data_IF_289098097604
#
_entry.id   IF_289098097604
#
_cell.length_a   1.000
_cell.length_b   1.000
_cell.length_c   1.000
_cell.angle_alpha   90.00
_cell.angle_beta   90.00
_cell.angle_gamma   90.00
#
_symmetry.space_group_name_H-M   'P 1'
#
loop_
_entity.id
_entity.type
_entity.pdbx_description
1 polymer ?
#
# COMPACT_ATOMS: atom_id res chain seq x y z
N UNK A 1 -10.35 2.98 -3.18
CA UNK A 1 -10.39 4.87 -3.34
C UNK A 1 -10.47 5.71 -2.55
N UNK A 2 -10.40 5.19 -1.63
CA UNK A 2 -9.20 6.05 0.09
C UNK A 2 -8.10 6.63 -0.47
N UNK A 3 -7.05 5.83 -0.93
CA UNK A 3 -5.59 5.92 -0.90
C UNK A 3 -5.41 7.11 -2.53
N UNK A 4 -6.51 7.14 -2.87
CA UNK A 4 -6.56 7.98 -4.96
C UNK A 4 -6.43 9.59 -3.94
N UNK A 5 -7.94 9.26 -2.96
CA UNK A 5 -7.88 10.80 -2.35
C UNK A 5 -7.12 11.29 -1.78
N UNK A 6 -6.00 10.77 -0.79
CA UNK A 6 -5.41 10.69 -0.20
C UNK A 6 -4.30 11.65 -0.97
N UNK A 7 -3.72 10.65 -1.73
CA UNK A 7 -2.74 11.39 -2.99
C UNK A 7 -3.29 12.54 -3.27
N UNK A 8 -4.59 12.64 -3.81
CA UNK A 8 -4.75 13.92 -4.05
C UNK A 8 -4.49 14.84 -3.41
N UNK A 9 -4.71 14.82 -2.19
CA UNK A 9 -4.32 15.88 -1.17
C UNK A 9 -3.00 16.44 -1.29
N UNK A 10 -1.70 15.05 -0.82
CA UNK A 10 -0.52 15.19 -0.76
C UNK A 10 -0.12 15.76 -2.33
N UNK A 11 -0.69 15.59 -3.47
CA UNK A 11 0.02 16.24 -4.57
C UNK A 11 -0.31 17.46 -5.21
N UNK A 12 -1.64 17.89 -4.13
CA UNK A 12 -2.15 19.65 -4.21
C UNK A 12 -0.89 20.32 -3.33
N UNK A 13 -1.20 19.59 -2.31
CA UNK A 13 0.25 20.25 -1.14
C UNK A 13 1.42 20.43 -1.93
N UNK A 14 2.01 19.52 -2.19
CA UNK A 14 3.99 19.61 -3.25
C UNK A 14 2.92 20.19 -4.52
N UNK A 15 2.56 20.49 -5.13
CA UNK A 15 2.36 21.52 -6.72
C UNK A 15 2.44 22.34 -5.87
N UNK A 16 1.52 22.79 -5.48
CA UNK A 16 1.09 24.07 -4.54
C UNK A 16 2.21 25.29 -3.96
N UNK A 17 2.84 23.89 -3.17
CA UNK A 17 4.47 24.74 -2.70
C UNK A 17 5.48 25.02 -3.93
N UNK A 18 5.39 24.01 -4.60
CA UNK A 18 6.55 24.41 -5.59
C UNK A 18 5.78 25.61 -6.79
N UNK A 19 4.46 25.60 -7.32
CA UNK A 19 3.98 26.82 -8.06
C UNK A 19 4.31 28.34 -7.04
N UNK A 20 3.97 27.88 -5.37
CA UNK A 20 4.67 29.38 -4.83
C UNK A 20 5.59 29.64 -4.86
N UNK A 21 6.76 28.89 -4.31
CA UNK A 21 7.87 28.87 -4.79
C UNK A 21 8.26 29.70 -5.72
N UNK A 22 8.15 29.23 -7.16
CA UNK A 22 8.29 29.41 -8.61
C UNK A 22 7.62 30.89 -8.86
N UNK A 23 6.39 31.01 -8.85
CA UNK A 23 5.69 32.49 -8.80
C UNK A 23 5.77 33.52 -7.81
N UNK A 24 6.95 33.45 -6.79
CA UNK A 24 7.20 34.67 -5.96
C UNK A 24 7.75 35.49 -6.49
N UNK A 25 7.32 36.56 -6.19
CA UNK A 25 8.23 38.07 -6.63
C UNK A 25 8.92 38.73 -4.84
N UNK A 26 10.08 38.70 -4.49
CA UNK A 26 10.20 40.07 -3.80
C UNK A 26 9.94 41.17 -3.74
N UNK A 27 9.46 41.80 -2.34
CA UNK A 27 9.16 43.54 -2.41
C UNK A 27 9.90 44.17 -3.30
N UNK A 28 11.12 44.03 -3.19
CA UNK A 28 12.08 44.81 -3.65
C UNK A 28 11.81 45.12 -5.54
N UNK A 29 11.33 44.04 -5.72
CA UNK A 29 10.76 44.25 -7.14
C UNK A 29 9.51 43.99 -7.38
N UNK A 30 9.01 44.10 -6.73
CA UNK A 30 7.07 44.69 -6.93
C UNK A 30 7.03 46.18 -7.53
N UNK A 31 6.46 45.96 -8.67
CA UNK A 31 5.90 47.03 -9.13
C UNK A 31 5.15 47.61 -8.34
N UNK A 32 5.73 49.49 -8.21
CA UNK A 32 4.74 50.41 -7.32
C UNK A 32 3.21 50.17 -7.51
N UNK A 33 2.85 50.41 -6.67
CA UNK A 33 1.59 50.06 -6.80
C UNK A 33 0.38 48.92 -6.86
N UNK A 34 1.26 47.10 -7.10
CA UNK A 34 0.67 46.07 -7.37
C UNK A 34 1.02 45.49 -5.38
N UNK A 35 -0.29 44.48 -5.59
CA UNK A 35 0.35 43.93 -4.57
C UNK A 35 0.69 42.78 -4.78
N UNK A 36 2.33 42.67 -4.59
CA UNK A 36 2.41 40.97 -4.71
C UNK A 36 2.43 40.11 -3.13
N UNK A 37 1.55 39.09 -3.67
CA UNK A 37 1.36 37.92 -2.35
C UNK A 37 2.54 37.25 -1.87
N UNK A 38 2.89 37.13 -0.55
CA UNK A 38 3.81 36.58 -0.37
C UNK A 38 3.51 34.76 -0.35
N UNK A 39 4.98 33.87 -0.25
CA UNK A 39 4.44 32.58 -0.24
C UNK A 39 3.76 31.50 -0.08
N UNK A 40 3.08 32.39 1.58
CA UNK A 40 2.10 31.36 1.92
C UNK A 40 0.90 31.89 1.29
N UNK A 41 0.66 33.09 1.12
CA UNK A 41 -0.70 33.28 1.17
C UNK A 41 -1.20 32.91 -0.61
N UNK A 42 -0.17 32.82 -1.43
CA UNK A 42 0.24 31.93 -3.13
C UNK A 42 -0.10 30.47 -2.84
N UNK A 43 0.86 30.14 -1.80
CA UNK A 43 0.08 28.68 -1.59
C UNK A 43 -0.91 28.12 -0.91
N UNK A 44 -1.93 28.80 -0.45
CA UNK A 44 -2.95 28.53 0.16
C UNK A 44 -3.92 28.74 -0.92
N UNK A 45 -3.91 29.57 -1.56
CA UNK A 45 -5.01 29.98 -3.18
C UNK A 45 -4.83 28.94 -3.84
N UNK A 46 -3.44 28.59 -4.47
CA UNK A 46 -2.84 27.24 -5.02
C UNK A 46 -3.87 25.79 -4.79
N UNK A 47 -3.54 26.08 -3.26
CA UNK A 47 -4.29 24.50 -2.58
C UNK A 47 -5.89 24.55 -3.10
N UNK A 48 -6.41 26.23 -2.44
CA UNK A 48 -8.18 26.23 -2.96
C UNK A 48 -8.40 25.76 -4.71
N UNK A 49 -7.77 26.16 -5.43
CA UNK A 49 -7.99 25.75 -7.15
C UNK A 49 -7.90 24.94 -7.30
N UNK A 50 -5.88 24.16 -6.82
CA UNK A 50 -5.65 22.70 -7.36
C UNK A 50 -6.67 21.52 -6.66
N UNK A 51 -6.95 21.59 -5.29
CA UNK A 51 -7.33 20.54 -4.49
C UNK A 51 -9.02 20.28 -5.61
N UNK A 52 -9.67 21.02 -5.44
CA UNK A 52 -11.08 20.14 -6.56
C UNK A 52 -10.50 19.86 -7.79
N UNK A 53 -9.83 20.45 -8.78
CA UNK A 53 -9.61 19.79 -9.73
C UNK A 53 -8.52 18.22 -9.73
N UNK A 54 -7.89 18.22 -8.57
CA UNK A 54 -7.22 16.97 -8.61
C UNK A 54 -8.64 15.85 -7.87
N UNK A 55 -9.39 16.41 -6.85
CA UNK A 55 -10.66 14.94 -6.60
C UNK A 55 -11.80 15.00 -7.65
N UNK A 56 -12.18 15.80 -8.70
CA UNK A 56 -13.31 16.11 -9.40
C UNK A 56 -12.90 15.59 -10.70
N UNK A 57 -11.68 15.67 -11.46
CA UNK A 57 -10.39 15.39 -12.35
C UNK A 57 -9.65 14.09 -12.03
N UNK A 58 -8.65 14.53 -11.43
CA UNK A 58 -7.96 13.60 -11.51
C UNK A 58 -8.20 11.94 -10.48
N UNK A 59 -9.02 12.15 -9.92
CA UNK A 59 -9.12 10.72 -8.94
C UNK A 59 -9.71 10.03 -9.94
N UNK A 60 -11.65 10.49 -10.65
CA UNK A 60 -11.96 9.69 -11.67
C UNK A 60 -11.03 9.34 -12.51
N UNK A 61 -10.43 9.87 -13.28
CA UNK A 61 -9.55 9.49 -14.51
C UNK A 61 -8.57 8.57 -14.19
N UNK A 62 -7.93 8.70 -12.94
CA UNK A 62 -6.91 7.80 -12.23
C UNK A 62 -7.74 6.53 -11.90
N UNK A 63 -9.10 5.94 -11.96
CA UNK A 63 -9.52 4.99 -12.07
C UNK A 63 -10.06 4.41 -13.17
N UNK A 64 -10.46 5.15 -14.55
CA UNK A 64 -10.74 5.12 -15.29
C UNK A 64 -8.95 4.63 -16.34
N UNK A 65 -8.22 5.28 -16.08
CA UNK A 65 -6.80 4.77 -16.57
C UNK A 65 -6.72 3.06 -15.67
N UNK A 66 -6.64 3.07 -14.26
CA UNK A 66 -6.46 1.66 -14.05
C UNK A 66 -7.42 0.58 -14.86
N UNK A 67 -8.41 0.97 -14.72
CA UNK A 67 -9.70 -0.09 -15.31
C UNK A 67 -9.28 -0.45 -17.75
N UNK A 68 -9.02 0.21 -17.85
CA UNK A 68 -8.12 0.24 -18.79
C UNK A 68 -7.05 -0.78 -19.13
N UNK A 69 -6.10 -0.70 -18.18
CA UNK A 69 -5.25 -1.06 -18.15
C UNK A 69 -5.18 -2.87 -17.67
N UNK A 70 -6.12 -2.81 -16.75
CA UNK A 70 -6.79 -3.81 -16.12
C UNK A 70 -6.93 -5.12 -17.69
N UNK A 71 -7.31 -4.19 -18.54
CA UNK A 71 -8.12 -5.26 -19.99
C UNK A 71 -6.97 -5.59 -21.25
N UNK A 72 -5.71 -4.57 -20.74
CA UNK A 72 -4.51 -4.29 -21.69
C UNK A 72 -3.60 -4.99 -21.00
N UNK A 73 -3.28 -6.40 -21.01
CA UNK A 73 -2.04 -6.95 -20.85
C UNK A 73 -0.72 -6.84 -19.95
N UNK A 74 -0.73 -7.86 -18.87
CA UNK A 74 0.19 -7.78 -18.31
C UNK A 74 1.94 -7.45 -18.70
N UNK A 75 2.11 -6.51 -19.42
CA UNK A 75 3.59 -6.36 -19.75
C UNK A 75 4.76 -5.66 -18.59
N UNK A 76 6.13 -6.13 -18.87
CA UNK A 76 6.81 -5.83 -17.58
C UNK A 76 7.14 -4.42 -17.64
N UNK A 77 7.33 -4.03 -16.68
CA UNK A 77 7.18 -3.05 -15.22
C UNK A 77 7.58 -1.48 -16.05
N UNK A 78 8.58 -1.74 -16.82
CA UNK A 78 8.64 -0.28 -17.14
C UNK A 78 7.84 0.45 -18.67
N UNK A 79 7.64 -0.65 -19.10
CA UNK A 79 6.59 -0.68 -20.23
C UNK A 79 5.30 0.23 -19.60
N UNK A 80 5.07 -0.52 -19.05
CA UNK A 80 3.61 -0.39 -18.03
C UNK A 80 3.65 1.05 -17.56
N UNK A 81 4.87 1.61 -16.95
CA UNK A 81 5.11 3.21 -16.39
C UNK A 81 4.54 3.81 -17.64
N UNK A 82 5.90 3.26 -18.51
CA UNK A 82 6.00 4.57 -19.20
C UNK A 82 4.33 4.97 -19.91
N UNK A 83 3.95 3.78 -20.18
CA UNK A 83 2.10 3.91 -20.94
C UNK A 83 1.41 4.89 -20.03
N UNK A 84 1.70 4.78 -19.01
CA UNK A 84 0.61 5.16 -17.51
C UNK A 84 1.26 6.82 -17.43
N UNK A 85 2.33 7.19 -17.72
CA UNK A 85 3.00 8.36 -17.69
C UNK A 85 2.12 9.09 -18.73
N UNK A 86 2.13 8.37 -20.31
CA UNK A 86 1.39 9.07 -21.51
C UNK A 86 -0.16 9.15 -21.15
N UNK A 87 -0.46 8.07 -20.53
CA UNK A 87 -2.44 8.54 -20.00
C UNK A 87 -2.31 9.50 -18.92
N UNK A 88 -1.90 9.91 -17.87
CA UNK A 88 -2.01 11.06 -17.30
C UNK A 88 -1.69 12.45 -18.09
N UNK A 89 -0.38 12.62 -18.73
CA UNK A 89 -0.22 13.40 -19.58
C UNK A 89 -1.11 13.74 -20.21
N UNK A 90 -1.76 12.85 -21.35
CA UNK A 90 -2.98 13.01 -22.54
C UNK A 90 -4.55 13.58 -21.75
N UNK A 91 -4.43 13.03 -20.11
CA UNK A 91 -5.46 13.23 -19.52
C UNK A 91 -5.20 14.69 -18.78
N UNK A 92 -4.47 15.30 -19.14
CA UNK A 92 -4.53 16.91 -18.70
C UNK A 92 -4.31 17.66 -19.58
N UNK A 93 -4.94 17.54 -20.84
CA UNK A 93 -5.79 18.37 -21.64
C UNK A 93 -7.32 18.69 -21.55
N UNK A 94 -7.66 18.02 -19.63
CA UNK A 94 -9.06 18.38 -19.88
C UNK A 94 -8.86 19.24 -19.26
N UNK A 95 -8.44 19.40 -17.74
CA UNK A 95 -7.95 20.55 -17.35
C UNK A 95 -7.94 21.75 -18.13
N UNK A 96 -6.51 21.62 -18.56
CA UNK A 96 -6.06 22.56 -19.25
C UNK A 96 -7.02 23.40 -20.46
N UNK A 97 -7.76 22.45 -20.91
CA UNK A 97 -8.94 23.18 -22.08
C UNK A 97 -9.82 23.79 -20.84
N UNK A 98 -10.33 23.18 -19.91
CA UNK A 98 -11.40 23.75 -19.04
C UNK A 98 -10.94 25.56 -18.98
N UNK A 99 -9.90 25.23 -17.72
CA UNK A 99 -8.85 26.08 -16.82
C UNK A 99 -8.65 27.58 -18.19
N UNK A 100 -8.09 27.22 -19.58
CA UNK A 100 -7.46 27.95 -20.43
C UNK A 100 -8.86 29.00 -21.07
N UNK A 101 -10.05 28.10 -21.30
CA UNK A 101 -11.23 29.17 -21.43
C UNK A 101 -11.84 29.68 -20.32
N UNK A 102 -11.77 29.41 -18.79
CA UNK A 102 -12.21 29.96 -17.92
C UNK A 102 -11.50 31.13 -17.75
N UNK A 103 -9.85 31.31 -17.78
CA UNK A 103 -9.28 32.54 -17.28
C UNK A 103 -9.12 33.21 -18.26
N UNK A 104 -9.22 33.40 -19.92
CA UNK A 104 -9.07 33.94 -21.20
C UNK A 104 -10.14 34.25 -21.62
N UNK A 105 -11.31 33.71 -21.05
CA UNK A 105 -12.82 34.34 -21.80
C UNK A 105 -12.96 33.50 -23.55
N UNK A 106 -14.09 33.55 -24.45
CA UNK A 106 -14.26 33.42 -25.33
C UNK A 106 -13.41 34.18 -26.29
N UNK A 107 -12.37 35.01 -26.04
CA UNK A 107 -12.02 36.41 -26.84
C UNK A 107 -10.90 35.59 -27.85
N UNK A 108 -11.06 36.16 -28.76
CA UNK A 108 -9.82 35.19 -30.02
C UNK A 108 -8.74 35.91 -29.41
N UNK A 109 -8.32 36.45 -28.80
CA UNK A 109 -6.93 37.06 -28.67
C UNK A 109 -6.48 36.51 -27.57
N UNK A 110 -6.56 35.48 -27.14
CA UNK A 110 -5.36 34.34 -26.21
C UNK A 110 -4.50 34.20 -26.59
N UNK A 111 -2.98 34.18 -26.26
CA UNK A 111 -2.16 34.04 -26.99
C UNK A 111 -1.58 32.40 -26.55
N UNK A 112 -1.49 31.51 -27.98
CA UNK A 112 -1.35 30.08 -27.69
C UNK A 112 -0.08 30.34 -26.86
N UNK A 113 0.80 30.68 -26.72
CA UNK A 113 2.06 30.36 -25.52
C UNK A 113 1.04 30.25 -24.12
N UNK A 114 0.27 31.14 -23.62
CA UNK A 114 0.09 30.86 -22.81
C UNK A 114 -0.93 29.44 -22.23
N UNK A 115 -1.51 28.85 -23.43
CA UNK A 115 -2.26 27.51 -23.67
C UNK A 115 -1.15 26.53 -23.39
N UNK A 116 0.11 26.70 -23.76
CA UNK A 116 1.38 25.64 -24.14
C UNK A 116 1.44 25.46 -22.60
N UNK A 117 1.85 26.79 -21.89
CA UNK A 117 2.52 26.68 -20.62
C UNK A 117 1.82 25.99 -19.64
N UNK A 118 -0.16 26.42 -19.66
CA UNK A 118 -0.77 25.92 -18.66
C UNK A 118 -0.74 24.45 -19.02
N UNK A 119 -0.63 23.55 -19.95
CA UNK A 119 -0.86 22.28 -20.72
C UNK A 119 0.58 22.01 -19.79
N UNK A 120 1.64 22.60 -20.38
CA UNK A 120 3.04 21.69 -19.00
C UNK A 120 2.66 21.59 -17.65
N UNK A 121 2.43 23.27 -17.21
CA UNK A 121 1.92 22.49 -15.73
C UNK A 121 0.88 21.77 -15.61
N UNK A 122 0.02 21.41 -16.45
CA UNK A 122 -0.62 20.25 -16.21
C UNK A 122 -0.56 19.07 -16.05
N UNK A 123 0.47 18.95 -17.20
CA UNK A 123 1.22 17.36 -17.27
C UNK A 123 1.94 17.26 -16.45
N UNK A 124 2.79 17.90 -15.57
CA UNK A 124 3.64 17.86 -14.70
C UNK A 124 2.73 17.49 -13.26
N UNK A 125 2.00 18.55 -13.01
CA UNK A 125 0.71 18.04 -12.20
C UNK A 125 0.05 16.83 -11.81
N UNK A 126 -0.48 16.05 -13.10
CA UNK A 126 -0.43 15.08 -13.71
C UNK A 126 0.39 14.19 -13.08
N UNK A 127 1.32 13.63 -13.92
CA UNK A 127 2.36 12.74 -13.32
C UNK A 127 2.68 12.98 -12.07
N UNK A 128 3.11 14.00 -11.32
CA UNK A 128 3.08 14.40 -10.13
C UNK A 128 2.49 13.40 -9.01
N UNK A 129 1.19 13.33 -9.08
CA UNK A 129 -0.19 12.24 -8.74
C UNK A 129 -0.06 11.04 -9.07
N UNK A 130 0.46 10.40 -10.40
CA UNK A 130 0.56 9.36 -10.69
C UNK A 130 1.66 8.93 -9.56
N UNK A 131 2.84 9.57 -9.58
CA UNK A 131 4.23 9.06 -8.86
C UNK A 131 3.79 9.01 -7.22
N UNK A 132 3.10 9.87 -6.96
CA UNK A 132 2.52 9.32 -5.82
C UNK A 132 1.53 8.27 -4.86
N UNK A 133 0.70 8.12 -6.16
CA UNK A 133 -0.07 7.19 -6.35
C UNK A 133 0.54 5.83 -6.60
N UNK A 134 1.92 5.74 -6.90
CA UNK A 134 3.32 4.65 -7.31
C UNK A 134 3.28 4.42 -5.38
N UNK A 135 3.64 5.43 -5.10
CA UNK A 135 4.83 5.86 -4.03
C UNK A 135 4.35 5.18 -3.32
N UNK A 136 2.60 5.23 -2.92
CA UNK A 136 1.43 5.24 -1.63
C UNK A 136 1.16 3.26 -1.82
N UNK A 137 1.09 3.08 -2.91
CA UNK A 137 0.13 1.76 -3.35
C UNK A 137 1.80 0.91 -3.10
N UNK A 138 2.91 0.83 -3.01
CA UNK A 138 4.23 0.46 -2.55
C UNK A 138 4.56 0.33 -1.10
N UNK A 139 4.47 1.65 -0.44
CA UNK A 139 3.72 1.53 1.20
C UNK A 139 3.46 1.13 1.19
N UNK A 140 2.12 0.91 0.94
CA UNK A 140 1.00 -0.01 2.20
C UNK A 140 1.42 -0.98 1.17
N UNK A 141 1.59 -1.74 0.15
CA UNK A 141 2.05 -3.46 -0.10
C UNK A 141 3.47 -3.53 0.86
N UNK A 142 4.40 -2.63 1.35
CA UNK A 142 5.58 -3.10 1.65
C UNK A 142 5.08 -3.20 3.78
N UNK A 143 3.91 -2.33 4.41
CA UNK A 143 3.29 -2.28 5.24
C UNK A 143 2.66 -3.72 5.54
N UNK A 144 1.97 -3.93 4.61
CA UNK A 144 1.33 -5.32 4.39
C UNK A 144 1.74 -6.19 4.95
N UNK A 145 2.83 -6.63 4.01
CA UNK A 145 4.10 -7.39 4.41
C UNK A 145 4.30 -7.67 5.69
N UNK A 146 4.71 -6.41 6.02
CA UNK A 146 5.31 -6.45 7.66
C UNK A 146 4.77 -6.84 8.40
N UNK A 147 3.37 -6.45 8.67
CA UNK A 147 2.16 -6.77 9.46
C UNK A 147 1.76 -8.42 9.64
N UNK A 148 1.67 -8.74 7.91
CA UNK A 148 1.60 -9.59 7.86
C UNK A 148 2.92 -10.99 8.66
N UNK A 149 3.98 -10.68 8.23
CA UNK A 149 5.08 -11.33 9.06
C UNK A 149 5.09 -10.90 10.57
N UNK A 150 4.95 -10.39 10.72
CA UNK A 150 4.99 -9.90 12.28
C UNK A 150 3.68 -10.75 13.13
N UNK A 151 2.47 -10.78 11.99
CA UNK A 151 1.29 -11.58 12.73
C UNK A 151 1.83 -13.17 13.15
N UNK A 152 2.50 -13.94 11.86
CA UNK A 152 2.55 -15.43 11.11
C UNK A 152 3.82 -15.64 12.78
N UNK A 153 4.76 -14.58 13.00
CA UNK A 153 5.53 -14.58 13.92
C UNK A 153 5.09 -14.91 14.98
N UNK A 154 4.08 -13.61 15.48
CA UNK A 154 2.97 -14.22 16.75
C UNK A 154 2.36 -15.20 17.10
N UNK A 155 1.81 -15.91 15.54
CA UNK A 155 1.45 -17.14 15.95
C UNK A 155 2.43 -18.22 16.26
N UNK A 156 3.89 -18.13 15.27
CA UNK A 156 4.84 -18.95 15.84
C UNK A 156 5.18 -18.90 17.14
N UNK A 157 5.31 -17.86 18.10
CA UNK A 157 6.00 -17.66 19.46
C UNK A 157 4.59 -18.38 20.28
N UNK A 158 3.85 -18.46 19.73
CA UNK A 158 2.71 -19.34 20.80
C UNK A 158 2.09 -20.11 20.46
N UNK A 159 2.29 -20.82 19.27
CA UNK A 159 2.21 -22.59 19.34
C UNK A 159 3.69 -22.91 19.69
N UNK A 160 5.08 -22.46 19.46
CA UNK A 160 6.29 -22.22 20.76
C UNK A 160 6.40 -22.72 21.89
N UNK A 161 5.69 -21.48 22.73
CA UNK A 161 5.67 -21.88 23.63
C UNK A 161 5.06 -23.00 24.51
N UNK A 162 3.53 -23.26 23.70
CA UNK A 162 2.73 -24.45 23.94
C UNK A 162 3.18 -25.68 23.78
N UNK A 163 3.77 -25.71 22.43
CA UNK A 163 4.72 -27.21 21.86
C UNK A 163 5.96 -27.40 22.98
N UNK A 164 7.08 -26.52 23.21
CA UNK A 164 8.00 -26.31 24.18
C UNK A 164 7.60 -26.58 25.68
N UNK A 165 5.92 -26.59 26.17
CA UNK A 165 5.86 -26.88 27.35
C UNK A 165 5.16 -28.44 27.64
N UNK A 166 4.80 -29.06 26.48
CA UNK A 166 4.00 -29.96 26.33
C UNK A 166 5.18 -30.87 26.10
N UNK A 167 6.49 -30.24 25.02
CA UNK A 167 7.70 -31.30 25.15
C UNK A 167 7.44 -33.05 25.01
N UNK A 168 6.69 -33.70 23.94
CA UNK A 168 6.48 -34.87 23.60
C UNK A 168 7.46 -36.21 24.26
N UNK A 169 9.25 -35.63 23.82
CA UNK A 169 9.77 -36.40 23.95
C UNK A 169 11.02 -36.38 24.94
N UNK A 170 10.37 -35.46 25.95
CA UNK A 170 11.34 -34.59 26.84
C UNK A 170 12.69 -34.06 26.44
N UNK A 171 12.87 -33.98 25.04
CA UNK A 171 13.93 -33.37 24.90
C UNK A 171 14.63 -31.99 25.25
N UNK A 172 13.87 -31.11 25.20
CA UNK A 172 14.51 -29.63 25.80
C UNK A 172 15.31 -29.57 26.80
N UNK A 173 15.33 -30.40 28.03
CA UNK A 173 16.22 -30.92 29.07
C UNK A 173 17.38 -30.77 29.02
N UNK A 174 17.85 -31.25 27.75
CA UNK A 174 19.11 -31.62 27.06
C UNK A 174 19.65 -30.89 25.76
N UNK A 175 18.43 -30.83 25.16
CA UNK A 175 19.11 -29.93 23.46
C UNK A 175 18.48 -28.35 23.47
N UNK A 176 19.06 -27.77 22.59
CA UNK A 176 18.87 -26.71 21.94
C UNK A 176 16.97 -26.16 21.98
N UNK A 177 17.04 -25.00 22.38
CA UNK A 177 15.67 -24.05 22.71
C UNK A 177 15.34 -24.16 21.15
N UNK A 178 15.48 -24.73 19.95
CA UNK A 178 14.80 -24.84 18.40
C UNK A 178 14.81 -26.10 18.37
N UNK A 179 14.51 -27.14 19.34
CA UNK A 179 14.06 -28.65 18.60
C UNK A 179 13.05 -28.78 17.86
N UNK A 180 11.77 -28.06 17.93
CA UNK A 180 10.34 -28.13 17.51
C UNK A 180 10.42 -27.22 16.52
N UNK A 181 10.98 -26.51 16.11
CA UNK A 181 10.81 -25.12 15.52
C UNK A 181 10.85 -25.44 14.18
N UNK A 182 10.82 -27.09 13.35
CA UNK A 182 9.88 -26.88 12.37
C UNK A 182 9.03 -27.11 12.23
N UNK A 183 8.30 -28.67 13.26
CA UNK A 183 7.00 -28.81 13.37
C UNK A 183 6.08 -27.35 13.83
N UNK A 184 6.38 -26.89 14.30
CA UNK A 184 6.20 -25.49 14.90
C UNK A 184 5.75 -24.29 13.60
N UNK A 185 6.66 -24.72 13.05
CA UNK A 185 6.52 -24.04 11.62
C UNK A 185 5.22 -25.08 10.49
N UNK A 186 5.57 -26.19 10.44
CA UNK A 186 4.59 -26.81 9.39
C UNK A 186 3.16 -26.62 10.13
N UNK A 187 2.65 -26.41 11.54
CA UNK A 187 1.84 -26.08 12.41
C UNK A 187 0.94 -25.00 12.09
N UNK A 188 2.15 -23.74 12.13
CA UNK A 188 1.74 -22.27 11.76
C UNK A 188 1.32 -22.37 10.45
N UNK A 189 1.51 -23.04 9.71
CA UNK A 189 1.28 -22.89 8.15
C UNK A 189 0.38 -23.71 7.79
N UNK A 190 -0.25 -24.59 8.61
CA UNK A 190 -1.55 -24.96 8.50
C UNK A 190 -2.71 -24.25 9.09
N UNK A 191 -2.48 -23.75 10.02
CA UNK A 191 -3.38 -23.00 11.01
C UNK A 191 -4.35 -21.96 9.85
N UNK A 192 -4.41 -21.19 8.79
CA UNK A 192 -5.13 -20.95 7.77
C UNK A 192 -6.60 -21.89 7.46
N UNK A 193 -6.56 -23.32 7.48
CA UNK A 193 -7.12 -23.93 6.98
C UNK A 193 -7.91 -24.84 8.11
N UNK A 194 -7.63 -24.21 9.29
CA UNK A 194 -8.19 -25.08 10.85
C UNK A 194 -9.03 -24.21 10.99
N UNK A 195 -10.32 -25.05 11.43
CA UNK A 195 -11.72 -24.44 11.95
C UNK A 195 -12.12 -24.73 13.01
N UNK A 196 -11.85 -25.74 13.87
CA UNK A 196 -12.16 -26.29 14.88
C UNK A 196 -10.41 -27.05 16.02
N UNK A 197 -10.73 -27.52 16.99
CA UNK A 197 -9.78 -27.48 17.86
C UNK A 197 -10.06 -29.38 17.58
N UNK A 198 -10.74 -29.97 17.17
CA UNK A 198 -10.64 -31.48 16.84
C UNK A 198 -9.66 -31.25 15.83
N UNK A 199 -9.80 -30.35 14.58
CA UNK A 199 -8.84 -30.39 13.10
C UNK A 199 -7.37 -29.76 13.63
N UNK A 200 -7.33 -28.91 14.61
CA UNK A 200 -5.97 -28.48 14.92
C UNK A 200 -5.36 -29.62 15.68
N UNK A 201 -5.87 -30.66 16.65
CA UNK A 201 -4.80 -31.66 17.31
C UNK A 201 -4.90 -32.63 16.05
N UNK A 202 -5.58 -32.81 14.85
CA UNK A 202 -5.18 -34.03 13.82
C UNK A 202 -4.40 -33.22 13.14
N UNK A 203 -4.03 -32.30 12.98
CA UNK A 203 -2.73 -31.39 12.35
C UNK A 203 -1.70 -31.07 13.17
N UNK A 204 -1.51 -31.43 14.48
CA UNK A 204 -0.36 -31.10 15.29
C UNK A 204 0.26 -32.77 15.54
N UNK A 205 -0.43 -33.79 15.49
CA UNK A 205 -0.62 -35.55 15.14
C UNK A 205 0.25 -35.35 13.73
N UNK A 206 -0.18 -34.93 12.37
CA UNK A 206 -0.02 -34.99 11.15
C UNK A 206 1.30 -34.69 11.02
N UNK A 207 1.65 -33.26 11.67
CA UNK A 207 2.85 -33.03 11.52
C UNK A 207 3.97 -33.73 12.39
N UNK A 208 3.89 -34.30 13.13
CA UNK A 208 5.05 -35.07 14.41
C UNK A 208 4.64 -36.11 14.24
N UNK A 209 3.68 -36.82 13.28
CA UNK A 209 3.60 -38.09 12.54
C UNK A 209 4.82 -38.25 11.29
N UNK A 210 4.93 -36.84 10.67
CA UNK A 210 5.77 -36.58 9.41
C UNK A 210 7.07 -36.35 9.79
N UNK A 211 7.46 -35.67 11.12
CA UNK A 211 8.75 -35.23 11.56
C UNK A 211 9.02 -36.31 12.23
N UNK A 212 8.56 -37.31 12.66
CA UNK A 212 9.06 -38.45 14.20
C UNK A 212 8.75 -39.93 13.74
N UNK A 213 7.97 -40.15 12.56
CA UNK A 213 7.36 -41.19 12.03
C UNK A 213 5.85 -42.13 12.48
N UNK A 214 5.99 -42.81 11.92
CA UNK A 214 4.06 -43.63 12.07
C UNK A 214 4.84 -45.12 13.47
N UNK A 215 5.80 -44.54 13.64
CA UNK A 215 6.48 -46.14 14.81
C UNK A 215 5.71 -46.62 15.90
N UNK A 216 4.64 -47.22 16.18
CA UNK A 216 3.80 -47.41 16.85
C UNK A 216 4.04 -46.94 18.13
N UNK A 217 5.31 -47.29 19.00
CA UNK A 217 5.86 -46.64 20.25
C UNK A 217 6.21 -44.99 20.38
N UNK A 218 6.90 -44.43 19.13
CA UNK A 218 6.45 -42.74 19.32
C UNK A 218 5.01 -42.50 18.78
N UNK A 219 4.38 -43.11 18.05
CA UNK A 219 3.05 -42.47 17.58
C UNK A 219 1.56 -42.38 18.48
N UNK A 220 2.46 -43.04 19.87
CA UNK A 220 1.50 -43.19 20.92
C UNK A 220 1.87 -41.83 21.58
N UNK A 221 2.63 -40.78 21.63
CA UNK A 221 3.50 -39.80 22.45
C UNK A 221 2.42 -38.80 21.56
N UNK A 222 2.23 -38.32 20.50
CA UNK A 222 1.12 -37.71 19.55
C UNK A 222 0.02 -38.25 18.77
N UNK A 223 -0.17 -39.15 19.46
CA UNK A 223 -1.89 -39.61 18.82
C UNK A 223 -2.46 -38.24 19.21
N UNK A 224 -3.68 -38.39 18.33
CA UNK A 224 -4.74 -37.58 18.17
C UNK A 224 -5.48 -37.28 19.44
N UNK A 225 -6.07 -38.28 20.16
CA UNK A 225 -6.05 -37.93 21.50
C UNK A 225 -5.04 -36.94 22.62
N UNK A 226 -3.69 -37.31 22.40
CA UNK A 226 -2.72 -36.09 23.37
C UNK A 226 -2.61 -35.23 22.78
N UNK A 227 -2.60 -35.04 21.12
CA UNK A 227 -2.38 -33.84 20.48
C UNK A 227 -3.87 -32.68 20.82
N UNK A 228 -5.00 -33.39 22.00
CA UNK A 228 -6.32 -32.45 21.50
C UNK A 228 -6.23 -31.58 22.92
N UNK A 229 -5.32 -31.84 24.19
CA UNK A 229 -5.65 -30.69 25.06
C UNK A 229 -4.40 -29.83 24.47
N UNK A 230 -3.49 -29.85 23.58
CA UNK A 230 -2.74 -29.13 23.59
C UNK A 230 -3.20 -28.61 21.90
N UNK A 231 -3.43 -28.79 21.68
CA UNK A 231 -4.86 -27.99 19.85
C UNK A 231 -5.72 -27.01 20.69
N UNK A 232 -6.17 -27.21 22.64
CA UNK A 232 -6.94 -26.44 22.65
C UNK A 232 -6.22 -25.29 23.78
N UNK A 233 -5.00 -25.54 24.10
CA UNK A 233 -4.44 -24.34 25.11
C UNK A 233 -3.92 -23.22 24.01
N UNK A 234 -3.30 -24.36 22.60
CA UNK A 234 -3.22 -23.39 21.33
C UNK A 234 -4.54 -22.21 20.84
N UNK A 235 -5.53 -23.06 20.81
CA UNK A 235 -6.42 -22.52 20.52
C UNK A 235 -7.15 -21.47 21.22
N UNK A 236 -7.19 -21.13 22.83
CA UNK A 236 -7.80 -20.59 23.34
C UNK A 236 -6.45 -19.46 23.58
N UNK A 237 -5.30 -19.25 23.38
CA UNK A 237 -4.13 -18.40 23.19
C UNK A 237 -4.23 -17.92 21.54
N UNK A 238 -4.85 -18.19 20.50
CA UNK A 238 -4.85 -17.92 19.58
C UNK A 238 -6.73 -16.89 18.44
N UNK A 239 -7.20 -18.04 19.28
CA UNK A 239 -8.73 -17.60 18.94
C UNK A 239 -9.61 -16.61 20.11
#
# INVERSE_FOLDING_TARGET
MIKRIFVAFISTLVFSLGLSIYSYTPESESIQGTYSFGVGATFFLNCIYITPVYLLIGVPISFMIDKWFNHCSQSIGIKTYLLKVGMYSIASLIPTIIFYFLFNGWSSYSPFEDFVAMFILSVIASNLFYLFLILVHKITLKISKLYFREYTSKKFNIIKEVIDEWDPFNFLPHTPEDEYDSEISDITSALPDVKSVEQLAYVIHKVFVKWFGEDAVDAEKYSVEKCYPVAEKIWEKLF
#
